data_IF_732302824918
#
_entry.id   IF_732302824918
#
_cell.length_a   1.000
_cell.length_b   1.000
_cell.length_c   1.000
_cell.angle_alpha   90.00
_cell.angle_beta   90.00
_cell.angle_gamma   90.00
#
_symmetry.space_group_name_H-M   'P 1'
#
loop_
_entity.id
_entity.type
_entity.pdbx_description
1 polymer ?
#
# COMPACT_ATOMS: atom_id res chain seq x y z
N UNK A 1 25.39 11.35 -14.20
CA UNK A 1 25.48 12.59 -14.06
C UNK A 1 25.79 13.38 -15.27
N UNK A 2 27.12 12.94 -15.99
CA UNK A 2 27.67 13.18 -17.65
C UNK A 2 26.48 12.95 -18.20
N UNK A 3 25.67 12.07 -18.67
CA UNK A 3 24.62 11.79 -19.33
C UNK A 3 23.72 12.58 -19.16
N UNK A 4 23.08 13.05 -18.76
CA UNK A 4 21.68 14.69 -17.84
C UNK A 4 22.62 15.80 -18.75
N UNK A 5 23.44 16.35 -18.82
CA UNK A 5 24.45 17.45 -19.46
C UNK A 5 24.68 17.31 -20.89
N UNK A 6 24.44 16.15 -21.60
CA UNK A 6 24.74 15.90 -22.61
C UNK A 6 23.18 15.87 -23.75
N UNK A 7 22.60 15.58 -22.99
CA UNK A 7 21.04 15.68 -23.67
C UNK A 7 20.12 16.89 -23.44
N UNK A 8 21.13 17.82 -22.88
CA UNK A 8 20.42 19.22 -22.15
C UNK A 8 19.44 19.88 -23.66
N UNK A 9 20.61 19.61 -24.97
CA UNK A 9 20.44 20.40 -25.93
C UNK A 9 19.10 19.73 -26.85
N UNK A 10 18.71 18.37 -26.82
CA UNK A 10 17.52 18.03 -26.79
C UNK A 10 16.08 17.76 -26.07
N UNK A 11 16.60 17.95 -25.02
CA UNK A 11 15.54 18.83 -23.85
C UNK A 11 14.75 19.98 -24.18
N UNK A 12 15.93 21.12 -24.58
CA UNK A 12 15.74 22.34 -25.13
C UNK A 12 14.22 22.52 -26.60
N UNK A 13 14.91 21.23 -27.03
CA UNK A 13 14.48 21.01 -28.31
C UNK A 13 13.14 20.41 -28.21
N UNK A 14 12.72 19.72 -27.28
CA UNK A 14 11.29 19.11 -26.60
C UNK A 14 10.50 20.20 -26.89
N UNK A 15 8.92 20.22 -27.57
CA UNK A 15 8.51 20.93 -27.26
C UNK A 15 7.00 20.13 -26.39
N UNK A 16 7.25 21.08 -25.33
CA UNK A 16 6.53 20.33 -24.00
C UNK A 16 4.81 20.63 -24.32
N UNK A 17 4.04 20.29 -24.86
CA UNK A 17 2.71 20.78 -24.80
C UNK A 17 2.30 19.91 -23.64
N UNK A 18 1.55 20.62 -22.35
CA UNK A 18 1.11 19.98 -21.78
C UNK A 18 -1.02 20.13 -21.52
N UNK A 19 -1.05 18.83 -21.91
CA UNK A 19 -2.54 18.23 -22.00
C UNK A 19 -3.53 18.70 -20.10
N UNK A 20 -3.19 19.80 -19.96
CA UNK A 20 -4.14 19.79 -18.78
C UNK A 20 -4.70 19.75 -18.10
N UNK A 21 -6.25 18.72 -18.98
CA UNK A 21 -7.36 18.44 -18.89
C UNK A 21 -6.64 16.71 -18.25
N UNK A 22 -5.57 15.89 -18.55
CA UNK A 22 -4.66 14.72 -18.36
C UNK A 22 -4.06 14.70 -17.50
N UNK A 23 -3.55 16.03 -16.74
CA UNK A 23 -2.93 16.46 -15.56
C UNK A 23 -3.42 16.72 -14.23
N UNK A 24 -4.72 17.16 -14.55
CA UNK A 24 -5.58 17.25 -13.43
C UNK A 24 -6.23 15.76 -12.93
N UNK A 25 -6.69 15.24 -14.02
CA UNK A 25 -7.55 14.24 -14.07
C UNK A 25 -6.36 13.30 -13.96
N UNK A 26 -5.05 13.08 -13.39
CA UNK A 26 -4.26 12.26 -13.02
C UNK A 26 -4.31 12.32 -11.36
N UNK A 27 -4.04 13.79 -11.16
CA UNK A 27 -4.01 14.13 -9.76
C UNK A 27 -5.43 13.82 -8.85
N UNK A 28 -6.65 13.58 -9.23
CA UNK A 28 -8.09 12.90 -9.18
C UNK A 28 -7.80 11.63 -8.68
N UNK A 29 -7.16 10.54 -9.69
CA UNK A 29 -6.83 9.00 -9.35
C UNK A 29 -5.62 9.10 -8.36
N UNK A 30 -4.69 9.80 -8.47
CA UNK A 30 -3.62 9.77 -6.73
C UNK A 30 -4.36 10.42 -5.85
N UNK A 31 -5.37 11.37 -5.91
CA UNK A 31 -5.72 11.66 -4.89
C UNK A 31 -7.33 10.26 -4.06
N UNK A 32 -7.77 9.35 -5.00
CA UNK A 32 -8.17 8.47 -4.71
C UNK A 32 -7.81 7.06 -4.62
N UNK A 33 -6.43 6.97 -4.92
CA UNK A 33 -5.42 5.92 -4.24
C UNK A 33 -5.53 5.92 -2.70
N UNK A 34 -5.03 7.52 -2.47
CA UNK A 34 -4.75 8.28 -1.10
C UNK A 34 -5.75 7.59 -0.11
N UNK A 35 -7.25 8.24 -0.96
CA UNK A 35 -8.23 7.45 -0.08
C UNK A 35 -8.66 6.32 0.20
N UNK A 36 -8.35 5.36 -0.62
CA UNK A 36 -8.63 4.20 -0.51
C UNK A 36 -7.71 3.16 0.28
N UNK A 37 -5.94 3.34 0.75
CA UNK A 37 -5.41 3.15 1.36
C UNK A 37 -6.01 3.28 2.92
N UNK A 38 -5.68 5.00 3.14
CA UNK A 38 -6.26 5.06 4.35
C UNK A 38 -7.55 4.71 4.79
N UNK A 39 -8.96 4.37 4.21
CA UNK A 39 -9.91 3.84 4.42
C UNK A 39 -9.67 1.85 4.83
N UNK A 40 -8.73 1.72 4.13
CA UNK A 40 -8.39 0.37 4.05
C UNK A 40 -7.48 0.38 5.71
N UNK A 41 -6.99 1.31 5.62
CA UNK A 41 -5.84 0.91 6.83
C UNK A 41 -7.13 1.31 8.33
N UNK A 42 -8.00 2.34 8.45
CA UNK A 42 -8.83 2.40 9.47
C UNK A 42 -9.80 1.06 9.22
N UNK A 43 -9.84 0.31 8.34
CA UNK A 43 -10.35 -0.83 8.60
C UNK A 43 -10.38 -2.35 8.78
N UNK A 44 -8.92 -2.33 8.93
CA UNK A 44 -7.64 -3.06 9.26
C UNK A 44 -7.89 -2.63 10.81
N UNK A 45 -7.76 -1.65 11.19
CA UNK A 45 -7.37 -1.17 12.81
C UNK A 45 -8.78 -1.58 13.28
N UNK A 46 -10.09 -1.60 12.33
CA UNK A 46 -11.31 -1.77 13.32
C UNK A 46 -11.78 -3.18 13.31
N UNK A 47 -10.49 -4.12 12.86
CA UNK A 47 -10.78 -5.30 12.70
C UNK A 47 -9.72 -6.04 13.86
N UNK A 48 -8.68 -5.54 14.22
CA UNK A 48 -7.20 -5.39 14.88
C UNK A 48 -8.07 -5.33 16.55
N UNK A 49 -8.73 -4.01 16.72
CA UNK A 49 -9.62 -3.87 18.53
C UNK A 49 -10.93 -2.72 17.38
N UNK A 50 -12.01 -3.46 18.35
CA UNK A 50 -12.91 -2.21 18.06
C UNK A 50 -12.92 -1.24 19.67
N UNK A 51 -13.48 0.16 19.13
CA UNK A 51 -14.56 0.47 18.15
C UNK A 51 -13.32 1.03 17.11
N UNK A 52 -12.21 0.75 17.23
CA UNK A 52 -11.80 1.26 15.69
C UNK A 52 -11.39 3.04 16.23
N UNK A 53 -11.03 3.73 14.74
CA UNK A 53 -11.35 4.84 14.66
C UNK A 53 -12.27 4.78 13.25
N UNK A 54 -13.01 6.09 13.31
CA UNK A 54 -13.74 6.47 12.53
C UNK A 54 -12.93 7.04 11.10
N UNK A 55 -13.69 6.15 10.16
CA UNK A 55 -13.12 6.16 8.55
C UNK A 55 -12.47 7.51 8.22
N UNK A 56 -12.98 8.67 8.32
CA UNK A 56 -12.77 9.89 7.95
C UNK A 56 -11.35 10.23 9.09
N UNK A 57 -11.89 9.93 10.14
CA UNK A 57 -10.50 10.25 11.55
C UNK A 57 -9.34 9.16 10.90
N UNK A 58 -9.21 7.69 10.41
CA UNK A 58 -8.12 7.24 10.24
C UNK A 58 -7.47 7.91 8.45
N UNK A 59 -8.49 8.15 7.44
CA UNK A 59 -7.92 9.32 6.67
C UNK A 59 -7.17 10.34 7.08
N UNK A 60 -7.58 10.97 8.07
CA UNK A 60 -6.52 12.13 8.56
C UNK A 60 -5.03 11.50 9.43
N UNK A 61 -5.22 10.81 9.99
CA UNK A 61 -4.30 10.19 10.70
C UNK A 61 -3.53 9.46 9.90
N UNK A 62 -3.59 8.62 8.77
CA UNK A 62 -2.35 8.30 8.30
C UNK A 62 -2.12 9.04 6.87
N UNK A 63 -2.52 10.23 6.57
CA UNK A 63 -2.44 11.48 5.81
C UNK A 63 -1.14 12.00 6.41
N UNK A 64 -0.97 12.51 7.82
CA UNK A 64 -0.29 13.27 8.71
C UNK A 64 0.46 12.47 8.98
N UNK A 65 0.57 10.93 9.50
CA UNK A 65 1.55 9.88 9.67
C UNK A 65 2.31 9.72 8.40
N UNK A 66 2.07 9.73 7.38
CA UNK A 66 2.85 9.50 6.37
C UNK A 66 3.86 10.35 6.31
N UNK A 67 4.03 11.74 6.37
CA UNK A 67 5.24 12.84 6.51
C UNK A 67 6.11 11.89 7.30
N UNK A 68 5.82 11.34 8.47
CA UNK A 68 6.59 10.38 9.01
C UNK A 68 8.07 9.30 8.36
N UNK A 69 7.30 9.16 7.11
CA UNK A 69 8.25 8.51 5.97
C UNK A 69 9.40 9.16 5.59
N UNK A 70 9.40 10.23 5.21
CA UNK A 70 10.55 11.47 4.98
C UNK A 70 11.99 11.52 6.20
N UNK A 71 11.36 10.97 7.36
CA UNK A 71 12.24 11.18 8.12
C UNK A 71 13.17 10.24 7.85
N UNK A 72 14.78 10.16 8.45
CA UNK A 72 15.77 9.08 8.55
C UNK A 72 15.41 7.93 9.58
N UNK A 73 15.25 6.64 9.44
CA UNK A 73 15.00 5.81 9.94
C UNK A 73 13.34 5.36 9.68
N UNK A 74 12.37 5.60 8.82
CA UNK A 74 11.33 5.20 8.11
C UNK A 74 10.36 4.62 8.92
N UNK A 75 10.83 4.53 10.74
CA UNK A 75 9.53 4.10 11.63
C UNK A 75 8.83 5.66 12.27
N UNK A 76 8.66 6.45 11.68
CA UNK A 76 8.20 7.28 12.49
C UNK A 76 6.94 7.84 11.83
N UNK A 77 6.36 7.33 11.01
CA UNK A 77 5.06 7.07 10.41
C UNK A 77 4.38 5.91 11.48
N UNK A 78 5.10 5.33 12.25
CA UNK A 78 4.24 4.44 13.38
C UNK A 78 4.16 4.99 14.22
N UNK A 79 5.61 5.92 14.79
CA UNK A 79 4.98 6.52 15.91
C UNK A 79 4.21 7.67 15.90
N UNK A 80 4.12 8.54 14.70
CA UNK A 80 3.20 9.37 14.81
C UNK A 80 1.26 9.09 14.51
N UNK A 81 1.31 7.66 14.09
CA UNK A 81 0.02 6.87 14.31
C UNK A 81 -0.23 6.81 15.64
N UNK A 82 0.98 6.24 16.10
CA UNK A 82 0.25 6.29 18.08
C UNK A 82 0.26 7.05 18.21
N UNK A 83 0.98 8.39 18.19
CA UNK A 83 0.46 9.51 18.95
C UNK A 83 -0.78 10.10 18.49
N UNK A 84 -0.66 10.49 17.37
CA UNK A 84 -2.27 10.64 16.98
C UNK A 84 -3.30 9.83 17.05
N UNK A 85 -3.26 8.51 17.18
CA UNK A 85 -4.89 7.83 17.52
C UNK A 85 -4.86 7.69 19.27
N UNK A 86 -4.23 8.48 20.04
CA UNK A 86 -3.81 8.47 21.50
C UNK A 86 -5.49 8.96 22.10
N UNK A 87 -6.22 10.02 21.05
CA UNK A 87 -7.67 10.13 21.85
C UNK A 87 -8.60 8.68 21.99
N UNK A 88 -8.17 7.78 20.44
CA UNK A 88 -9.19 6.62 20.41
C UNK A 88 -8.68 5.82 21.34
N UNK A 89 -7.73 5.78 22.63
CA UNK A 89 -7.75 4.66 23.51
C UNK A 89 -7.48 3.38 22.46
N UNK A 90 -6.36 3.76 22.19
CA UNK A 90 -6.10 1.89 21.03
C UNK A 90 -4.56 1.79 21.55
N UNK A 91 -4.49 0.26 21.64
CA UNK A 91 -3.28 0.17 22.23
C UNK A 91 -2.45 0.67 21.19
N UNK A 92 -1.26 1.41 21.89
CA UNK A 92 -0.09 1.47 21.10
C UNK A 92 0.46 0.50 19.98
N UNK A 93 0.61 -0.65 20.57
CA UNK A 93 0.41 -2.07 20.38
C UNK A 93 -0.09 -2.64 18.20
N UNK A 94 -1.51 -2.54 18.54
CA UNK A 94 -2.83 -2.60 18.03
C UNK A 94 -2.20 -1.55 16.72
N UNK A 95 -1.79 -0.31 17.07
CA UNK A 95 -2.03 0.30 15.91
C UNK A 95 -0.33 0.40 15.21
N UNK A 96 0.49 -0.37 16.47
CA UNK A 96 2.47 -0.37 15.73
C UNK A 96 1.80 -1.73 14.68
N UNK A 97 1.08 -2.79 14.94
CA UNK A 97 0.89 -3.65 14.13
C UNK A 97 -0.37 -3.50 13.11
N UNK A 98 -0.88 -2.56 12.92
CA UNK A 98 -2.05 -2.03 11.82
C UNK A 98 -1.30 -1.57 11.09
N UNK A 99 -0.44 -1.06 11.36
CA UNK A 99 0.93 -0.41 10.24
C UNK A 99 1.46 -0.97 9.78
N UNK A 100 2.19 -2.04 10.22
CA UNK A 100 3.04 -3.32 9.91
C UNK A 100 2.35 -4.37 8.79
N UNK A 101 1.14 -4.59 8.97
CA UNK A 101 0.14 -5.68 8.09
C UNK A 101 -0.35 -4.58 6.79
N UNK A 102 -1.01 -3.28 7.06
CA UNK A 102 -0.78 -2.30 6.19
C UNK A 102 0.48 -2.08 5.08
N UNK A 103 1.63 -2.05 5.40
CA UNK A 103 2.43 -2.51 4.78
C UNK A 103 2.97 -4.03 3.90
N UNK A 104 2.49 -5.20 4.82
CA UNK A 104 2.42 -6.52 3.84
C UNK A 104 1.33 -6.46 3.04
N UNK A 105 0.33 -6.07 3.40
CA UNK A 105 -1.00 -6.29 2.56
C UNK A 105 -0.50 -5.23 0.95
N UNK A 106 0.14 -4.09 1.28
CA UNK A 106 0.33 -3.43 0.42
C UNK A 106 1.74 -3.70 -1.06
N UNK A 107 2.49 -4.48 0.06
CA UNK A 107 3.43 -5.46 -0.93
C UNK A 107 3.28 -6.90 -1.66
N UNK A 108 1.74 -7.61 -0.84
CA UNK A 108 0.79 -8.33 -1.68
C UNK A 108 0.40 -8.55 -2.34
N UNK A 109 -0.37 -7.02 -2.73
CA UNK A 109 -0.91 -6.36 -3.46
C UNK A 109 -0.64 -6.56 -4.76
N UNK A 110 0.80 -5.78 -4.35
CA UNK A 110 1.88 -5.16 -5.40
C UNK A 110 2.31 -6.37 -6.42
N UNK A 111 2.89 -7.57 -5.66
CA UNK A 111 3.37 -8.82 -5.97
C UNK A 111 1.73 -9.09 -6.90
N UNK A 112 0.99 -9.61 -6.47
CA UNK A 112 -0.68 -9.66 -7.25
C UNK A 112 -0.72 -9.20 -8.73
N UNK A 113 -0.36 -7.90 -8.65
CA UNK A 113 -0.42 -6.97 -9.99
C UNK A 113 0.70 -7.24 -10.67
N UNK A 114 2.00 -7.23 -10.44
CA UNK A 114 2.65 -7.37 -11.30
C UNK A 114 2.58 -8.64 -12.04
N UNK A 115 2.21 -10.05 -11.21
CA UNK A 115 1.82 -11.07 -12.01
C UNK A 115 0.52 -10.94 -12.91
N UNK A 116 -0.26 -10.61 -12.51
CA UNK A 116 -1.53 -10.05 -13.50
C UNK A 116 -1.19 -9.56 -14.76
N UNK A 117 -0.25 -8.46 -14.78
CA UNK A 117 0.02 -7.29 -15.56
C UNK A 117 1.14 -8.29 -16.16
N UNK A 118 2.03 -9.05 -15.65
CA UNK A 118 3.00 -9.89 -16.62
C UNK A 118 2.35 -11.12 -17.91
N UNK A 119 0.92 -11.55 -17.15
CA UNK A 119 0.56 -12.34 -18.23
C UNK A 119 0.02 -11.92 -19.29
N UNK A 120 -0.96 -10.01 -18.77
CA UNK A 120 -1.66 -9.64 -19.64
C UNK A 120 -0.64 -8.78 -20.96
N UNK A 121 0.67 -8.71 -20.48
CA UNK A 121 1.13 -8.21 -21.24
C UNK A 121 2.13 -8.91 -22.00
N UNK A 122 2.16 -9.77 -21.54
CA UNK A 122 3.54 -10.97 -22.35
C UNK A 122 2.59 -11.44 -23.14
N UNK A 123 3.23 -11.15 -24.73
CA UNK A 123 2.68 -12.05 -26.05
C UNK A 123 2.90 -13.26 -26.23
N UNK A 124 4.46 -13.67 -25.38
CA UNK A 124 4.48 -15.38 -25.49
C UNK A 124 4.56 -15.90 -24.06
N UNK A 125 3.69 -16.41 -23.64
CA UNK A 125 3.29 -17.16 -22.03
C UNK A 125 4.17 -17.92 -21.59
N UNK A 126 4.74 -18.53 -23.11
CA UNK A 126 6.13 -19.95 -23.22
C UNK A 126 7.62 -19.63 -22.42
N UNK A 127 7.58 -18.02 -22.62
CA UNK A 127 8.66 -17.41 -21.69
C UNK A 127 9.44 -18.04 -20.79
N UNK A 128 11.12 -18.62 -20.61
CA UNK A 128 11.25 -19.22 -19.74
C UNK A 128 10.66 -18.56 -18.01
N UNK A 129 10.39 -17.30 -18.02
CA UNK A 129 10.35 -16.89 -16.77
C UNK A 129 8.73 -16.40 -16.46
N UNK A 130 7.54 -16.78 -17.53
CA UNK A 130 6.04 -17.68 -16.97
C UNK A 130 6.26 -18.28 -15.82
N UNK A 131 6.58 -19.41 -15.72
CA UNK A 131 6.69 -20.34 -14.67
C UNK A 131 7.01 -19.70 -13.28
N UNK A 132 7.98 -18.93 -13.20
CA UNK A 132 8.88 -18.24 -12.39
C UNK A 132 7.66 -17.43 -11.92
N UNK A 133 6.87 -16.51 -12.57
CA UNK A 133 6.26 -15.35 -12.08
C UNK A 133 5.11 -15.91 -11.96
N UNK A 134 4.61 -17.59 -12.54
CA UNK A 134 3.28 -18.29 -11.87
C UNK A 134 3.32 -18.42 -10.76
N UNK A 135 4.80 -19.25 -9.64
CA UNK A 135 4.38 -19.46 -8.63
C UNK A 135 4.32 -18.37 -7.84
N UNK A 136 4.86 -16.92 -8.07
CA UNK A 136 4.35 -15.75 -7.16
C UNK A 136 3.36 -15.95 -6.94
N UNK A 137 2.25 -16.09 -7.78
CA UNK A 137 0.55 -16.25 -7.21
C UNK A 137 0.23 -16.57 -6.20
N UNK A 138 0.52 -18.20 -5.66
CA UNK A 138 -0.11 -18.49 -4.73
C UNK A 138 0.98 -17.88 -3.01
N UNK A 139 1.64 -17.43 -3.42
CA UNK A 139 2.52 -16.32 -2.35
C UNK A 139 1.31 -15.10 -1.34
N UNK A 140 0.61 -14.40 -2.34
CA UNK A 140 -0.12 -13.79 -1.28
C UNK A 140 -1.36 -14.39 -0.62
N UNK A 141 -1.49 -15.24 -1.47
CA UNK A 141 -3.06 -15.96 -1.06
C UNK A 141 -2.41 -16.95 0.12
N UNK A 142 -1.58 -17.81 0.29
CA UNK A 142 -1.08 -18.10 1.82
C UNK A 142 -0.53 -17.77 2.78
N UNK A 143 0.10 -16.94 2.50
CA UNK A 143 0.45 -15.29 3.05
C UNK A 143 -0.81 -15.21 4.01
N UNK A 144 -1.92 -14.97 3.31
CA UNK A 144 -2.97 -14.25 4.06
C UNK A 144 -4.02 -14.97 4.57
N UNK A 145 -3.77 -16.56 4.72
CA UNK A 145 -4.55 -17.58 5.47
C UNK A 145 -4.07 -16.95 7.02
N UNK A 146 -5.32 -17.03 8.13
CA UNK A 146 -5.28 -16.42 9.38
C UNK A 146 -4.30 -17.01 10.03
N UNK A 147 -4.03 -18.05 9.83
CA UNK A 147 -2.74 -18.99 10.63
C UNK A 147 -1.44 -17.66 10.57
N UNK A 148 -1.01 -17.76 9.49
CA UNK A 148 -0.21 -17.29 9.08
C UNK A 148 0.17 -16.28 9.17
N UNK A 149 -0.94 -15.04 9.04
CA UNK A 149 -1.56 -13.83 9.42
C UNK A 149 -1.04 -13.55 11.10
N UNK A 150 -1.89 -14.40 11.97
CA UNK A 150 -1.75 -14.78 13.18
C UNK A 150 -0.30 -15.08 13.54
N UNK A 151 0.63 -15.52 12.73
CA UNK A 151 1.87 -15.94 13.49
C UNK A 151 2.33 -14.38 13.31
N UNK A 152 2.34 -14.23 12.07
CA UNK A 152 2.99 -12.68 11.94
C UNK A 152 2.69 -11.70 12.68
N UNK A 153 1.52 -11.63 13.39
CA UNK A 153 0.90 -10.73 14.57
C UNK A 153 1.63 -11.09 16.29
N UNK A 154 1.94 -12.36 15.87
CA UNK A 154 2.60 -13.19 17.81
C UNK A 154 4.08 -12.26 17.39
N UNK A 155 5.16 -12.22 16.22
CA UNK A 155 6.32 -12.15 15.65
C UNK A 155 6.05 -10.85 16.32
N UNK A 156 5.59 -9.67 15.53
CA UNK A 156 5.43 -8.05 15.84
C UNK A 156 5.28 -8.12 16.90
N UNK A 157 4.29 -8.46 17.81
CA UNK A 157 3.85 -7.84 19.30
C UNK A 157 5.23 -8.83 20.21
N UNK A 158 5.77 -9.66 19.76
CA UNK A 158 7.11 -10.45 20.83
C UNK A 158 7.96 -8.95 20.39
N UNK A 159 8.54 -8.68 19.90
CA UNK A 159 9.74 -7.71 18.84
C UNK A 159 9.21 -6.75 19.43
N UNK A 160 7.88 -5.99 19.86
CA UNK A 160 7.69 -4.80 20.30
C UNK A 160 7.86 -4.82 21.98
N UNK A 161 7.90 -6.13 22.40
CA UNK A 161 7.63 -6.45 23.99
C UNK A 161 6.40 -6.18 24.35
N UNK A 162 5.05 -6.40 23.90
CA UNK A 162 3.68 -6.40 24.24
C UNK A 162 2.90 -7.56 24.29
N UNK A 163 1.96 -7.35 24.50
CA UNK A 163 0.44 -8.36 24.88
C UNK A 163 0.16 -8.70 23.54
N UNK A 164 0.42 -10.43 23.25
CA UNK A 164 -0.21 -10.70 21.82
C UNK A 164 -1.93 -10.48 21.83
N UNK A 165 -2.03 -9.68 20.76
CA UNK A 165 -3.51 -9.34 20.62
C UNK A 165 -4.55 -10.67 19.32
N UNK A 166 -4.83 -11.49 20.71
CA UNK A 166 -5.68 -12.26 19.25
C UNK A 166 -6.62 -11.99 18.01
N UNK A 167 -6.48 -11.54 17.09
CA UNK A 167 -7.14 -11.24 16.10
C UNK A 167 -7.98 -12.54 15.40
N UNK A 168 -9.72 -11.88 15.30
CA UNK A 168 -10.69 -12.99 14.69
C UNK A 168 -10.78 -12.35 13.14
N UNK A 169 -9.45 -12.30 12.95
CA UNK A 169 -9.80 -11.99 11.51
C UNK A 169 -10.28 -12.77 10.83
N UNK A 170 -11.48 -13.07 9.53
CA UNK A 170 -11.68 -14.14 9.34
C UNK A 170 -10.28 -14.01 7.70
N UNK A 171 -10.51 -15.23 6.95
CA UNK A 171 -9.62 -15.04 5.69
C UNK A 171 -10.12 -15.04 4.50
N UNK A 172 -11.70 -14.54 4.50
CA UNK A 172 -12.36 -13.54 3.28
C UNK A 172 -12.27 -12.35 3.98
N UNK A 173 -12.36 -11.72 4.89
CA UNK A 173 -11.71 -10.05 5.40
C UNK A 173 -10.79 -10.07 5.21
N UNK A 174 -9.72 -10.88 5.05
CA UNK A 174 -8.38 -10.33 4.95
C UNK A 174 -8.19 -10.37 3.33
N UNK A 175 -9.06 -11.24 1.97
CA UNK A 175 -8.81 -10.96 0.85
C UNK A 175 -9.94 -9.95 0.60
N UNK A 176 -10.46 -9.60 1.20
CA UNK A 176 -11.53 -8.15 0.78
C UNK A 176 -10.85 -6.96 1.15
N UNK A 177 -9.30 -7.13 2.03
CA UNK A 177 -8.67 -5.78 2.41
C UNK A 177 -7.76 -5.85 1.24
N UNK A 178 -6.75 -7.09 0.91
CA UNK A 178 -5.90 -7.46 -0.50
C UNK A 178 -6.59 -6.57 -1.76
N UNK A 179 -8.01 -7.21 -1.78
CA UNK A 179 -8.50 -6.74 -3.00
C UNK A 179 -8.64 -5.18 -2.98
N UNK A 180 -9.51 -4.48 -2.17
CA UNK A 180 -9.07 -2.70 -1.46
C UNK A 180 -7.60 -1.95 -2.42
N UNK A 181 -6.85 -2.81 -1.19
CA UNK A 181 -4.91 -2.57 -1.80
C UNK A 181 -4.69 -2.56 -3.51
N UNK A 182 -5.46 -3.77 -3.73
CA UNK A 182 -4.89 -4.13 -5.14
C UNK A 182 -6.31 -3.15 -6.37
N UNK A 183 -6.72 -2.57 -6.06
CA UNK A 183 -7.69 -1.77 -7.01
C UNK A 183 -6.96 -0.17 -6.40
N UNK A 184 -6.40 -0.22 -5.04
CA UNK A 184 -5.88 0.63 -4.71
C UNK A 184 -4.37 1.49 -6.13
N UNK A 185 -3.57 0.21 -6.40
CA UNK A 185 -2.48 0.00 -7.38
C UNK A 185 -2.71 0.38 -8.41
N UNK A 186 -4.07 -0.45 -8.78
CA UNK A 186 -4.42 -0.26 -10.15
C UNK A 186 -5.21 1.99 -10.60
N UNK A 187 -5.76 1.84 -9.88
CA UNK A 187 -5.63 3.54 -9.66
C UNK A 187 -4.66 4.30 -9.83
N UNK A 188 -3.79 3.71 -8.75
CA UNK A 188 -2.60 4.65 -8.92
C UNK A 188 -1.79 4.39 -10.29
N UNK A 189 -1.87 3.41 -11.03
CA UNK A 189 -1.16 2.97 -12.03
C UNK A 189 -2.06 3.62 -13.56
N UNK A 190 -3.28 4.31 -13.38
CA UNK A 190 -3.70 5.13 -14.04
C UNK A 190 -3.92 6.29 -13.96
N UNK A 191 -3.62 6.85 -12.91
CA UNK A 191 -2.99 8.27 -12.46
C UNK A 191 -1.87 8.55 -13.37
N UNK A 192 -1.12 7.38 -13.29
CA UNK A 192 0.28 7.54 -13.91
C UNK A 192 0.27 7.90 -15.40
N UNK A 193 -0.58 6.54 -16.02
CA UNK A 193 -0.83 6.26 -17.15
C UNK A 193 -1.31 7.81 -17.85
N UNK A 194 -2.29 8.37 -17.27
CA UNK A 194 -2.92 9.50 -17.75
C UNK A 194 -1.78 10.71 -17.89
N UNK A 195 -0.90 10.61 -16.56
CA UNK A 195 0.18 11.72 -16.26
C UNK A 195 1.09 11.68 -17.45
N UNK A 196 1.01 10.56 -18.52
CA UNK A 196 2.22 10.18 -19.90
C UNK A 196 1.65 10.90 -20.96
N UNK A 197 0.08 11.08 -20.45
CA UNK A 197 -0.62 12.10 -21.65
C UNK A 197 -0.26 13.36 -21.58
N UNK A 198 -0.54 14.28 -20.32
CA UNK A 198 -0.31 15.09 -20.24
C UNK A 198 1.37 15.86 -20.52
#
# INVERSE_FOLDING_TARGET
>A
MFTLFLNLGELRAYDFHISWGYFFLSFVFLFVHFVFIALAWGLLLRALQKPGVPLFAALRIRTISDFGRFLPGKFWFVMFRIHLCRKYKLSSAVIAVSALMEEFLNILSTILLFVVIFFLVSHDPLTRYALYVFLLLPIPLVLMHPLVFQWFIKIIARILKKEYIPSRISYGYLLSLLSVFFLAWIILGFGFYLMSYS
#
